data_IF_636137940956
#
_entry.id   IF_636137940956
#
_cell.length_a   1.000
_cell.length_b   1.000
_cell.length_c   1.000
_cell.angle_alpha   90.00
_cell.angle_beta   90.00
_cell.angle_gamma   90.00
#
_symmetry.space_group_name_H-M   'P 1'
#
loop_
_entity.id
_entity.type
_entity.pdbx_description
1 polymer ?
#
# COMPACT_ATOMS: atom_id res chain seq x y z
N UNK A 1 35.41 25.51 -15.12
CA UNK A 1 34.90 25.81 -13.72
C UNK A 1 34.57 24.38 -13.60
N UNK A 2 35.18 23.39 -12.60
CA UNK A 2 34.73 22.15 -12.37
C UNK A 2 34.93 22.21 -10.64
N UNK A 3 33.71 21.65 -10.19
CA UNK A 3 33.41 21.38 -8.87
C UNK A 3 34.57 21.10 -7.94
N UNK A 4 34.82 21.65 -6.74
CA UNK A 4 36.07 21.91 -5.38
C UNK A 4 35.76 20.39 -5.19
N UNK A 5 36.60 18.83 -5.17
CA UNK A 5 36.85 18.13 -4.57
C UNK A 5 38.18 17.42 -5.10
N UNK A 6 39.05 17.03 -3.90
CA UNK A 6 40.37 16.84 -3.68
C UNK A 6 40.83 16.04 -4.68
N UNK A 7 39.53 14.77 -5.32
CA UNK A 7 39.48 13.71 -6.45
C UNK A 7 38.81 14.10 -7.40
N UNK A 8 39.24 13.70 -8.63
CA UNK A 8 38.45 13.93 -9.93
C UNK A 8 37.01 13.16 -10.12
N UNK A 9 36.25 13.39 -10.96
CA UNK A 9 35.02 12.15 -10.60
C UNK A 9 35.38 10.91 -10.87
N UNK A 10 36.37 10.76 -12.33
CA UNK A 10 37.18 9.49 -12.85
C UNK A 10 37.69 8.84 -11.63
N UNK A 11 37.97 8.78 -10.28
CA UNK A 11 38.73 8.13 -9.60
C UNK A 11 37.67 7.85 -8.60
N UNK A 12 36.88 9.13 -8.06
CA UNK A 12 35.57 8.43 -7.59
C UNK A 12 34.27 7.48 -8.12
N UNK A 13 34.41 7.31 -9.22
CA UNK A 13 33.62 6.67 -9.90
C UNK A 13 34.51 5.28 -9.98
N UNK A 14 35.85 5.21 -10.14
CA UNK A 14 36.57 3.52 -9.71
C UNK A 14 36.66 3.19 -8.70
N UNK A 15 36.99 4.00 -7.97
CA UNK A 15 36.96 3.43 -6.58
C UNK A 15 35.48 2.76 -5.87
N UNK A 16 34.49 3.77 -6.16
CA UNK A 16 33.20 3.32 -5.90
C UNK A 16 32.61 2.52 -6.80
N UNK A 17 33.53 2.10 -7.67
CA UNK A 17 33.18 0.52 -8.88
C UNK A 17 31.99 1.10 -9.77
N UNK A 18 30.60 2.67 -9.43
CA UNK A 18 30.25 2.62 -10.57
C UNK A 18 30.03 3.31 -11.53
N UNK A 19 29.06 3.70 -12.77
CA UNK A 19 29.06 4.23 -13.93
C UNK A 19 29.41 6.18 -13.68
N UNK A 20 30.80 6.42 -14.48
CA UNK A 20 30.82 7.35 -14.47
C UNK A 20 29.40 8.76 -15.23
N UNK A 21 28.95 8.39 -15.89
CA UNK A 21 27.46 8.93 -16.42
C UNK A 21 26.44 8.83 -15.26
N UNK A 22 26.43 7.66 -14.32
CA UNK A 22 25.28 7.56 -13.13
C UNK A 22 25.93 8.84 -11.77
N UNK A 23 27.15 9.41 -12.12
CA UNK A 23 27.82 10.52 -11.63
C UNK A 23 27.55 11.38 -11.77
N UNK A 24 27.91 11.34 -12.70
CA UNK A 24 27.25 13.02 -13.67
C UNK A 24 25.35 13.29 -13.88
N UNK A 25 24.54 12.00 -13.88
CA UNK A 25 23.39 12.00 -13.92
C UNK A 25 22.78 12.91 -12.47
N UNK A 26 23.58 12.08 -11.17
CA UNK A 26 23.16 12.85 -10.04
C UNK A 26 23.76 14.18 -9.87
N UNK A 27 25.05 14.77 -10.10
CA UNK A 27 25.36 15.63 -9.88
C UNK A 27 24.73 16.96 -10.51
N UNK A 28 24.37 16.18 -11.98
CA UNK A 28 23.34 17.52 -12.73
C UNK A 28 21.52 17.68 -12.27
N UNK A 29 21.43 16.67 -11.35
CA UNK A 29 20.47 16.69 -10.71
C UNK A 29 18.89 15.85 -12.07
N UNK A 30 19.74 15.44 -13.05
CA UNK A 30 19.20 14.65 -14.21
C UNK A 30 18.37 14.25 -13.96
N UNK A 31 18.80 12.82 -13.08
CA UNK A 31 17.67 11.61 -12.83
C UNK A 31 16.57 12.26 -11.78
N UNK A 32 15.47 12.97 -12.24
CA UNK A 32 14.30 13.25 -11.31
C UNK A 32 14.04 11.69 -10.55
N UNK A 33 13.73 11.63 -9.25
CA UNK A 33 13.14 10.21 -8.81
C UNK A 33 12.26 9.65 -9.34
N UNK A 34 11.53 8.66 -9.28
CA UNK A 34 10.19 8.17 -9.82
C UNK A 34 9.59 8.58 -8.98
N UNK A 35 8.40 9.49 -9.60
CA UNK A 35 7.12 9.72 -8.40
C UNK A 35 6.51 8.56 -7.95
N UNK A 36 6.67 8.22 -6.72
CA UNK A 36 5.68 7.58 -6.02
C UNK A 36 4.01 7.45 -6.58
N UNK A 37 3.88 6.16 -7.49
CA UNK A 37 2.60 5.58 -7.58
C UNK A 37 1.49 5.61 -6.75
N UNK A 38 1.78 5.93 -5.40
CA UNK A 38 1.10 5.79 -4.10
C UNK A 38 1.13 6.76 -3.03
N UNK A 39 0.25 7.68 -2.82
CA UNK A 39 1.09 8.97 -1.88
C UNK A 39 0.26 8.64 -0.23
N UNK A 40 0.89 8.87 0.43
CA UNK A 40 -0.03 8.50 1.91
C UNK A 40 -0.76 9.25 2.30
N UNK A 41 -0.83 11.05 1.49
CA UNK A 41 -1.76 11.63 1.54
C UNK A 41 -3.04 11.55 1.10
N UNK A 42 -3.29 10.63 0.31
CA UNK A 42 -4.40 10.15 -0.46
C UNK A 42 -5.29 9.37 1.07
N UNK A 43 -4.29 8.69 1.45
CA UNK A 43 -5.02 7.94 2.63
C UNK A 43 -5.68 8.81 3.83
N UNK A 44 -5.32 9.80 3.81
CA UNK A 44 -6.13 10.95 5.21
C UNK A 44 -7.36 11.39 4.25
N UNK A 45 -7.52 11.34 2.57
CA UNK A 45 -8.73 11.71 2.31
C UNK A 45 -9.70 10.27 2.41
N UNK A 46 -9.49 9.11 2.59
CA UNK A 46 -10.22 7.96 2.72
C UNK A 46 -10.49 7.70 4.03
N UNK A 47 -9.78 8.47 5.36
CA UNK A 47 -10.22 7.91 6.92
C UNK A 47 -11.25 8.43 6.75
N UNK A 48 -11.84 9.81 6.75
CA UNK A 48 -13.28 10.42 7.31
C UNK A 48 -14.07 9.54 6.50
N UNK A 49 -14.07 9.13 5.34
CA UNK A 49 -15.48 8.05 4.53
C UNK A 49 -15.47 6.61 5.18
N UNK A 50 -14.06 6.22 5.83
CA UNK A 50 -13.96 4.80 6.33
C UNK A 50 -15.26 4.81 7.70
N UNK A 51 -14.37 5.98 8.38
CA UNK A 51 -14.99 6.13 9.98
C UNK A 51 -16.43 6.00 10.07
N UNK A 52 -16.73 7.00 8.46
CA UNK A 52 -18.61 7.08 8.70
C UNK A 52 -19.27 5.84 8.02
N UNK A 53 -18.26 5.19 7.51
CA UNK A 53 -19.39 3.48 6.86
C UNK A 53 -18.73 3.09 7.98
N UNK A 54 -18.00 2.42 9.21
CA UNK A 54 -17.88 2.09 9.98
C UNK A 54 -18.91 2.38 11.53
N UNK A 55 -18.85 3.26 11.07
CA UNK A 55 -20.41 4.25 12.11
C UNK A 55 -21.39 3.63 12.38
N UNK A 56 -21.52 3.44 11.10
CA UNK A 56 -23.20 3.18 10.59
C UNK A 56 -23.36 1.59 10.74
N UNK A 57 -22.08 0.51 11.11
CA UNK A 57 -22.38 -0.63 11.16
C UNK A 57 -20.89 -0.57 11.81
N UNK A 58 -20.93 -1.26 13.10
CA UNK A 58 -20.15 -1.50 14.24
C UNK A 58 -19.23 -2.63 13.87
N UNK A 59 -20.00 -4.21 12.83
CA UNK A 59 -19.81 -4.92 12.14
C UNK A 59 -18.84 -5.25 10.95
N UNK A 60 -18.82 -3.99 10.31
CA UNK A 60 -18.19 -4.27 9.08
C UNK A 60 -16.72 -4.22 9.07
N UNK A 61 -15.91 -5.49 8.86
CA UNK A 61 -14.81 -5.88 8.44
C UNK A 61 -14.31 -5.24 7.24
N UNK A 62 -13.01 -4.56 6.39
CA UNK A 62 -12.11 -3.87 5.86
C UNK A 62 -12.99 -4.59 4.10
N UNK A 63 -13.38 -5.81 3.84
CA UNK A 63 -13.69 -6.45 3.11
C UNK A 63 -15.30 -5.60 2.61
N UNK A 64 -15.81 -5.65 3.68
CA UNK A 64 -17.30 -4.54 3.71
C UNK A 64 -17.06 -3.23 3.21
N UNK A 65 -16.55 -2.83 4.15
CA UNK A 65 -15.90 -1.52 4.12
C UNK A 65 -15.36 -1.01 2.49
N UNK A 66 -14.59 -1.62 2.12
CA UNK A 66 -14.21 -1.44 0.71
C UNK A 66 -15.31 -1.45 -0.52
N UNK A 67 -16.20 -2.28 -0.26
CA UNK A 67 -17.54 -2.68 -1.53
C UNK A 67 -18.37 -1.48 -0.99
N UNK A 68 -18.31 -0.65 0.47
CA UNK A 68 -19.43 0.40 0.28
C UNK A 68 -18.74 1.44 -0.15
N UNK A 69 -17.36 1.82 0.18
CA UNK A 69 -16.31 2.66 -0.33
C UNK A 69 -15.98 2.97 -1.78
N UNK A 70 -16.15 1.75 -2.65
CA UNK A 70 -15.90 1.57 -4.45
C UNK A 70 -17.64 1.73 -4.96
N UNK A 71 -18.59 1.90 -4.12
CA UNK A 71 -19.75 1.35 -4.44
C UNK A 71 -19.76 3.32 -4.23
N UNK A 72 -19.22 4.01 -3.45
CA UNK A 72 -19.61 5.43 -3.63
C UNK A 72 -18.51 6.99 -4.60
N UNK A 73 -17.20 5.68 -4.23
CA UNK A 73 -16.00 6.48 -5.41
C UNK A 73 -16.39 5.75 -6.68
N UNK A 74 -17.63 5.03 -7.05
CA UNK A 74 -17.76 4.64 -8.31
C UNK A 74 -17.70 6.30 -9.40
N UNK A 75 -18.99 7.28 -8.60
CA UNK A 75 -18.73 8.06 -9.58
C UNK A 75 -17.26 9.59 -10.06
N UNK A 76 -16.59 9.37 -8.99
CA UNK A 76 -14.92 9.16 -9.41
C UNK A 76 -14.06 8.92 -9.83
N UNK A 77 -14.51 7.59 -10.58
CA UNK A 77 -13.76 6.69 -10.91
C UNK A 77 -12.51 6.34 -10.65
N UNK A 78 -12.33 6.15 -9.04
CA UNK A 78 -11.39 6.30 -8.02
C UNK A 78 -11.49 4.87 -7.34
N UNK A 79 -11.74 3.45 -8.44
CA UNK A 79 -11.38 2.57 -7.09
C UNK A 79 -10.27 2.14 -5.98
N UNK A 80 -10.56 1.81 -4.82
CA UNK A 80 -9.37 1.47 -3.87
C UNK A 80 -9.26 0.09 -3.76
N UNK A 81 -8.38 -0.39 -3.71
CA UNK A 81 -7.83 -1.81 -3.36
C UNK A 81 -8.29 -2.15 -2.08
N UNK A 82 -8.73 -3.75 -1.42
CA UNK A 82 -9.17 -3.66 -0.51
C UNK A 82 -7.62 -3.96 0.37
N UNK A 83 -6.75 -4.24 -0.17
CA UNK A 83 -5.45 -4.21 0.63
C UNK A 83 -4.79 -2.99 1.28
N UNK A 84 -5.16 -1.69 0.38
CA UNK A 84 -4.94 -0.04 0.80
C UNK A 84 -5.30 0.06 2.08
N UNK A 85 -7.71 -0.52 2.33
CA UNK A 85 -8.21 0.35 2.91
C UNK A 85 -7.87 -0.93 4.26
N UNK A 86 -7.60 -2.40 4.54
CA UNK A 86 -7.25 -3.01 5.52
C UNK A 86 -5.85 -2.30 6.17
N UNK A 87 -4.89 -1.82 5.23
CA UNK A 87 -3.92 -0.77 5.64
C UNK A 87 -4.20 0.40 6.75
N UNK A 88 -4.77 1.22 5.82
CA UNK A 88 -5.27 2.10 7.00
C UNK A 88 -6.12 2.09 8.10
N UNK A 89 -7.35 1.06 8.11
CA UNK A 89 -7.53 0.50 8.95
C UNK A 89 -7.16 -0.38 10.49
N UNK A 90 -6.05 -0.77 10.19
CA UNK A 90 -5.32 -1.14 10.90
C UNK A 90 -4.28 -0.17 11.55
N UNK A 91 -3.84 0.52 11.09
CA UNK A 91 -3.25 2.03 11.08
C UNK A 91 -3.55 2.71 12.45
N UNK A 92 -5.42 2.79 12.16
CA UNK A 92 -6.16 3.48 13.08
C UNK A 92 -7.03 2.86 14.00
N UNK A 93 -6.51 1.47 13.99
CA UNK A 93 -7.50 0.66 15.20
C UNK A 93 -8.63 0.53 14.51
N UNK A 94 -9.08 0.41 13.44
CA UNK A 94 -10.72 0.09 13.18
C UNK A 94 -10.82 -1.15 12.91
N UNK A 95 -9.95 -2.32 12.84
CA UNK A 95 -10.43 -3.78 12.63
C UNK A 95 -10.96 -4.08 13.69
N UNK A 96 -11.87 -5.13 13.37
CA UNK A 96 -12.43 -6.22 14.39
C UNK A 96 -11.30 -6.89 15.13
N UNK A 97 -11.63 -7.23 16.32
CA UNK A 97 -10.59 -8.12 17.02
C UNK A 97 -11.35 -9.31 16.19
N UNK A 98 -10.57 -10.37 16.34
CA UNK A 98 -10.23 -11.79 15.76
C UNK A 98 -10.74 -11.98 17.08
N UNK A 99 -12.39 -12.80 16.68
CA UNK A 99 -12.61 -13.59 17.64
C UNK A 99 -11.94 -14.93 18.07
N UNK A 100 -11.79 -14.76 19.47
CA UNK A 100 -11.22 -15.87 20.23
C UNK A 100 -11.90 -17.38 20.35
N UNK A 101 -13.01 -17.08 19.36
CA UNK A 101 -13.83 -18.56 19.34
C UNK A 101 -13.12 -19.57 18.09
N UNK A 102 -12.33 -20.56 18.70
CA UNK A 102 -12.22 -21.69 17.95
C UNK A 102 -13.51 -22.08 17.33
N UNK A 103 -13.31 -21.72 15.65
CA UNK A 103 -14.46 -22.59 14.89
C UNK A 103 -14.35 -24.07 15.13
N UNK A 104 -15.44 -24.58 15.57
CA UNK A 104 -15.59 -26.05 15.33
C UNK A 104 -14.97 -27.04 14.13
N UNK A 105 -13.90 -27.44 14.73
CA UNK A 105 -13.26 -28.10 12.94
C UNK A 105 -14.52 -29.57 12.61
N UNK A 106 -15.25 -28.80 11.46
CA UNK A 106 -15.70 -29.55 10.54
C UNK A 106 -15.00 -30.50 10.04
N UNK A 107 -15.00 -32.12 10.53
CA UNK A 107 -14.80 -33.05 9.63
C UNK A 107 -15.53 -32.98 8.71
N UNK A 108 -15.27 -32.63 7.27
CA UNK A 108 -15.72 -33.12 5.65
C UNK A 108 -15.51 -34.22 5.48
N UNK A 109 -15.66 -35.60 6.05
CA UNK A 109 -15.10 -36.63 5.65
C UNK A 109 -15.22 -36.70 4.20
N UNK A 110 -14.34 -37.14 3.18
CA UNK A 110 -13.73 -37.29 2.24
C UNK A 110 -15.27 -38.19 1.28
N UNK A 111 -15.10 -39.19 1.75
CA UNK A 111 -16.69 -40.46 1.66
C UNK A 111 -17.89 -39.96 1.61
N UNK A 112 -18.55 -38.82 1.75
CA UNK A 112 -19.64 -37.62 1.37
C UNK A 112 -19.87 -37.08 0.46
N UNK A 113 -19.23 -37.63 -0.51
CA UNK A 113 -19.17 -36.54 -1.62
C UNK A 113 -18.78 -37.09 -3.28
N UNK A 114 -19.33 -38.76 -2.91
CA UNK A 114 -19.71 -40.02 -3.66
C UNK A 114 -21.30 -40.11 -3.76
N UNK A 115 -22.21 -38.89 -4.42
CA UNK A 115 -23.18 -39.08 -4.80
C UNK A 115 -23.90 -38.24 -5.71
N UNK A 116 -22.87 -37.92 -6.79
CA UNK A 116 -23.97 -37.65 -8.15
C UNK A 116 -22.98 -38.48 -9.32
#
# INVERSE_FOLDING_TARGET
>A
MTATGRYPLIRIAEVLCVSRSNLYDRLQDKRQHRSARYSKDDDARLLPLIRQICSERATNGYRRVTAHLNRVLKEENWPVNPKRIYRIMQANNLLLPKSGHKKPVTKRNFNDLKCW
#
